data_IF_038581028213
#
_entry.id   IF_038581028213
#
_cell.length_a   1.000
_cell.length_b   1.000
_cell.length_c   1.000
_cell.angle_alpha   90.00
_cell.angle_beta   90.00
_cell.angle_gamma   90.00
#
_symmetry.space_group_name_H-M   'P 1'
#
loop_
_entity.id
_entity.type
_entity.pdbx_description
1 polymer ?
#
# COMPACT_ATOMS: atom_id res chain seq x y z
N UNK A 1 6.08 -28.58 11.24
CA UNK A 1 4.95 -28.40 12.35
C UNK A 1 5.02 -26.89 12.86
N UNK A 2 5.06 -25.70 12.47
CA UNK A 2 4.94 -24.29 12.81
C UNK A 2 3.89 -23.87 13.21
N UNK A 3 4.15 -23.40 14.86
CA UNK A 3 3.16 -23.04 15.40
C UNK A 3 2.38 -21.83 14.84
N UNK A 4 0.54 -22.16 15.19
CA UNK A 4 -0.15 -20.64 14.40
C UNK A 4 0.25 -19.23 15.59
N UNK A 5 0.60 -18.09 14.84
CA UNK A 5 1.13 -17.07 15.30
C UNK A 5 0.10 -16.57 15.87
N UNK A 6 -0.63 -17.26 17.09
CA UNK A 6 -1.12 -16.61 17.85
C UNK A 6 -0.58 -15.49 18.92
N UNK A 7 0.16 -14.51 18.51
CA UNK A 7 1.05 -13.64 19.19
C UNK A 7 0.50 -12.42 19.22
N UNK A 8 0.89 -12.16 20.35
CA UNK A 8 0.18 -10.37 20.89
C UNK A 8 0.19 -9.26 19.32
N UNK A 9 -0.43 -8.65 19.73
CA UNK A 9 -1.07 -7.85 18.45
C UNK A 9 0.91 -6.99 18.35
N UNK A 10 0.89 -7.07 16.74
CA UNK A 10 2.12 -6.20 16.94
C UNK A 10 2.35 -5.23 16.30
N UNK A 11 2.78 -4.09 16.61
CA UNK A 11 3.15 -2.34 16.38
C UNK A 11 4.42 -2.56 15.41
N UNK A 12 4.51 -1.79 14.09
CA UNK A 12 5.38 -1.77 13.47
C UNK A 12 5.15 -0.11 13.19
N UNK A 13 6.13 1.26 13.20
CA UNK A 13 6.28 2.55 13.48
C UNK A 13 6.60 2.40 12.22
N UNK A 14 6.65 2.84 10.83
CA UNK A 14 6.92 3.27 9.67
C UNK A 14 7.38 4.65 9.68
N UNK A 15 8.64 5.31 9.66
CA UNK A 15 9.10 6.40 9.28
C UNK A 15 8.52 7.54 8.00
N UNK A 16 8.71 8.34 8.12
CA UNK A 16 8.30 9.23 7.09
C UNK A 16 9.16 8.65 5.63
N UNK A 17 8.60 9.00 4.88
CA UNK A 17 9.87 8.46 3.16
C UNK A 17 10.28 6.84 3.29
N UNK A 18 9.95 6.22 4.15
CA UNK A 18 10.80 4.91 4.59
C UNK A 18 9.50 3.54 3.83
N UNK A 19 9.82 2.59 4.15
CA UNK A 19 8.94 1.69 4.50
C UNK A 19 9.61 0.08 4.73
N UNK A 20 8.50 -0.57 5.30
CA UNK A 20 8.54 -1.44 5.87
C UNK A 20 8.14 -2.83 5.42
N UNK A 21 8.28 -4.14 5.33
CA UNK A 21 7.45 -5.66 4.97
C UNK A 21 7.74 -6.42 6.00
N UNK A 22 6.76 -7.18 6.38
CA UNK A 22 6.60 -8.23 6.77
C UNK A 22 5.68 -9.77 6.38
N UNK A 23 6.09 -10.70 7.32
CA UNK A 23 5.38 -11.62 6.88
C UNK A 23 3.84 -11.76 7.46
N UNK A 24 2.76 -12.44 7.39
CA UNK A 24 1.41 -12.48 7.87
C UNK A 24 0.86 -13.74 7.48
N UNK A 25 0.48 -14.48 8.43
CA UNK A 25 -0.49 -15.69 7.99
C UNK A 25 -1.65 -15.24 7.33
N UNK A 26 -2.34 -16.20 6.90
CA UNK A 26 -4.10 -16.15 6.25
C UNK A 26 -5.26 -15.94 7.84
N UNK A 27 -5.74 -15.02 7.48
CA UNK A 27 -6.89 -14.81 8.34
C UNK A 27 -5.77 -13.47 9.17
N UNK A 28 -5.03 -13.08 9.13
CA UNK A 28 -4.39 -11.82 10.03
C UNK A 28 -5.18 -10.70 9.36
N UNK A 29 -5.21 -9.68 10.56
CA UNK A 29 -5.82 -8.33 10.58
C UNK A 29 -4.57 -7.38 10.28
N UNK A 30 -4.08 -6.48 9.16
CA UNK A 30 -3.51 -5.39 9.14
C UNK A 30 -4.41 -4.14 9.27
N UNK A 31 -3.94 -3.52 10.37
CA UNK A 31 -4.89 -1.77 10.02
C UNK A 31 -3.05 -0.98 10.02
N UNK A 32 -3.46 0.44 9.11
CA UNK A 32 -2.92 0.69 8.64
C UNK A 32 -2.87 2.31 9.19
N UNK A 33 -2.71 2.71 9.99
CA UNK A 33 -3.19 4.08 10.94
C UNK A 33 -2.19 5.62 9.88
N UNK A 34 -2.83 6.51 9.63
CA UNK A 34 -2.20 7.84 9.40
C UNK A 34 -1.87 8.53 10.79
N UNK A 35 -1.06 8.86 11.10
CA UNK A 35 -0.46 9.31 12.29
C UNK A 35 -1.32 10.74 12.41
N UNK A 36 -0.69 11.77 11.12
CA UNK A 36 -0.87 12.85 10.99
C UNK A 36 -1.72 13.42 10.47
N UNK A 37 -2.19 12.84 9.35
CA UNK A 37 -3.18 13.56 8.38
C UNK A 37 -2.20 13.34 7.35
N UNK A 38 -3.07 13.63 6.08
CA UNK A 38 -2.84 13.42 4.72
C UNK A 38 -1.41 12.98 4.23
N UNK A 39 -1.20 11.99 4.83
CA UNK A 39 -0.37 10.66 4.43
C UNK A 39 -0.60 9.50 3.89
N UNK A 40 -0.56 9.42 2.62
CA UNK A 40 -0.80 8.53 1.83
C UNK A 40 0.26 6.83 1.99
N UNK A 41 -0.39 6.04 1.91
CA UNK A 41 0.62 4.44 2.02
C UNK A 41 0.73 3.90 0.44
N UNK A 42 1.70 3.61 -0.30
CA UNK A 42 1.77 2.47 -1.20
C UNK A 42 1.60 1.34 -0.13
N UNK A 43 0.92 -0.04 -0.64
CA UNK A 43 1.00 -0.85 -0.46
C UNK A 43 0.70 -2.24 -0.78
N UNK A 44 1.74 -3.33 -0.84
CA UNK A 44 1.66 -4.67 -1.61
C UNK A 44 1.70 -5.96 -0.74
N UNK A 45 1.16 -6.83 -1.36
CA UNK A 45 0.83 -8.21 -0.94
C UNK A 45 1.76 -9.21 -1.91
N UNK A 46 2.37 -9.97 -1.11
CA UNK A 46 2.96 -11.60 -2.53
C UNK A 46 2.36 -12.37 -1.43
N UNK A 47 2.03 -13.33 -2.16
CA UNK A 47 2.32 -14.90 -1.59
C UNK A 47 3.20 -15.52 -0.80
N UNK A 48 3.63 -15.81 0.21
CA UNK A 48 4.48 -16.18 0.80
C UNK A 48 5.43 -17.59 0.44
N UNK A 49 5.23 -17.84 -0.14
CA UNK A 49 5.41 -19.50 -0.72
C UNK A 49 6.24 -18.78 -2.44
N UNK A 50 5.25 -18.06 -3.33
CA UNK A 50 5.77 -17.20 -4.40
C UNK A 50 6.06 -15.85 -4.65
N UNK A 51 6.41 -15.27 -4.65
CA UNK A 51 6.80 -13.81 -4.67
C UNK A 51 6.56 -13.50 -6.10
N UNK A 52 6.19 -14.51 -6.91
CA UNK A 52 6.00 -13.97 -8.39
C UNK A 52 4.78 -13.74 -8.10
N UNK A 53 3.53 -14.83 -7.46
CA UNK A 53 2.34 -14.12 -6.76
C UNK A 53 1.92 -13.29 -6.41
N UNK A 54 1.67 -12.00 -6.59
CA UNK A 54 0.97 -10.61 -5.80
C UNK A 54 0.03 -10.09 -6.17
N UNK A 55 -0.37 -9.23 -5.59
CA UNK A 55 -1.85 -8.20 -5.56
C UNK A 55 -1.59 -7.76 -6.65
N UNK A 56 -2.49 -7.81 -7.57
CA UNK A 56 -2.59 -7.33 -8.88
C UNK A 56 -4.19 -6.11 -9.06
N UNK A 57 -3.80 -5.15 -9.37
CA UNK A 57 -5.06 -4.65 -10.03
C UNK A 57 -5.79 -4.46 -11.08
N UNK A 58 -5.09 -4.86 -12.09
CA UNK A 58 -5.85 -5.18 -13.66
C UNK A 58 -6.48 -6.23 -12.91
N UNK A 59 -6.34 -7.45 -12.58
CA UNK A 59 -6.74 -8.52 -12.15
C UNK A 59 -8.34 -8.30 -11.28
N UNK A 60 -7.59 -7.26 -10.28
CA UNK A 60 -8.72 -7.14 -8.73
C UNK A 60 -10.12 -6.53 -9.36
N UNK A 61 -9.54 -5.30 -10.18
CA UNK A 61 -10.42 -4.17 -11.00
C UNK A 61 -11.88 -5.38 -11.67
N UNK A 62 -11.26 -6.31 -12.76
CA UNK A 62 -12.04 -6.83 -13.63
C UNK A 62 -12.72 -8.53 -12.72
N UNK A 63 -12.11 -8.46 -11.66
CA UNK A 63 -13.15 -9.59 -11.02
C UNK A 63 -13.63 -8.77 -10.27
N UNK A 64 -13.85 -7.73 -9.32
CA UNK A 64 -15.11 -6.98 -9.10
C UNK A 64 -15.97 -6.30 -9.96
N UNK A 65 -15.59 -6.03 -10.93
CA UNK A 65 -16.18 -4.82 -11.70
C UNK A 65 -16.14 -3.56 -11.08
N UNK A 66 -14.79 -3.21 -10.57
CA UNK A 66 -14.92 -1.72 -9.79
C UNK A 66 -13.65 -1.07 -10.10
N UNK A 67 -13.82 0.06 -10.64
CA UNK A 67 -11.91 0.73 -10.23
C UNK A 67 -11.36 0.71 -9.30
N UNK A 68 -12.65 0.43 -8.20
CA UNK A 68 -11.92 0.81 -6.73
C UNK A 68 -12.82 -0.29 -5.78
N UNK A 69 -11.85 -1.26 -5.31
CA UNK A 69 -12.86 -1.97 -3.89
C UNK A 69 -12.95 -1.37 -2.70
N UNK A 70 -14.08 -1.83 -2.24
CA UNK A 70 -14.30 -1.58 -1.42
C UNK A 70 -14.44 -1.90 0.12
N UNK A 71 -15.04 -2.08 1.30
CA UNK A 71 -15.40 -2.40 2.24
C UNK A 71 -16.39 -3.96 2.02
N UNK A 72 -15.70 -5.30 2.25
CA UNK A 72 -16.03 -6.35 1.91
C UNK A 72 -15.32 -7.15 0.47
N UNK A 73 -14.66 -5.84 -0.48
CA UNK A 73 -14.35 -6.89 -1.88
C UNK A 73 -13.02 -6.96 -1.22
N UNK A 74 -12.66 -8.46 -2.31
CA UNK A 74 -11.44 -8.48 -2.21
C UNK A 74 -10.24 -8.46 -3.54
N UNK A 75 -9.09 -7.82 -3.37
CA UNK A 75 -8.23 -7.85 -4.37
C UNK A 75 -7.72 -9.18 -4.33
N UNK A 76 -7.24 -9.48 -5.85
CA UNK A 76 -6.93 -10.36 -6.14
C UNK A 76 -5.50 -11.03 -6.84
N UNK A 77 -5.08 -11.59 -6.21
CA UNK A 77 -3.83 -11.96 -7.20
C UNK A 77 -3.70 -12.07 -8.62
N UNK A 78 -2.66 -12.25 -9.50
CA UNK A 78 -2.43 -12.20 -10.89
C UNK A 78 -2.36 -13.49 -10.93
N UNK A 79 -2.41 -14.82 -10.49
CA UNK A 79 -3.36 -15.71 -10.53
C UNK A 79 -4.64 -15.74 -10.10
N UNK A 80 -5.35 -14.87 -10.15
CA UNK A 80 -6.76 -14.60 -9.75
C UNK A 80 -7.17 -15.42 -8.74
N UNK A 81 -6.76 -15.62 -7.16
CA UNK A 81 -6.59 -15.81 -6.25
C UNK A 81 -7.15 -14.59 -5.26
N UNK A 82 -8.06 -14.98 -4.54
CA UNK A 82 -8.32 -13.95 -3.26
C UNK A 82 -6.79 -13.53 -1.99
N UNK A 83 -6.49 -12.41 -2.24
CA UNK A 83 -4.78 -12.29 -1.72
C UNK A 83 -5.09 -11.39 -0.18
N UNK A 84 -6.12 -10.16 -0.57
CA UNK A 84 -6.54 -9.11 0.46
C UNK A 84 -7.58 -8.80 0.31
N UNK A 85 -8.50 -8.57 1.45
CA UNK A 85 -9.67 -8.28 2.27
C UNK A 85 -9.99 -6.93 2.71
N UNK A 86 -10.75 -5.60 2.28
CA UNK A 86 -10.78 -4.70 3.05
C UNK A 86 -11.91 -5.24 3.91
N UNK A 87 -11.51 -4.82 5.42
CA UNK A 87 -12.66 -5.10 6.90
C UNK A 87 -12.90 -3.67 6.77
N UNK A 88 -12.28 -2.86 7.05
CA UNK A 88 -12.84 -1.70 7.56
C UNK A 88 -12.24 -0.17 7.10
N UNK A 89 -13.16 0.82 6.71
CA UNK A 89 -12.35 1.42 5.75
C UNK A 89 -13.27 3.07 5.98
N UNK A 90 -12.90 3.69 7.13
CA UNK A 90 -13.42 5.04 7.63
C UNK A 90 -13.35 6.42 6.53
N UNK A 91 -12.24 5.99 5.75
CA UNK A 91 -12.01 7.16 4.94
C UNK A 91 -11.48 6.39 3.38
N UNK A 92 -12.60 5.95 2.79
CA UNK A 92 -12.50 5.24 1.69
C UNK A 92 -12.11 6.28 0.12
N UNK A 93 -11.11 6.82 0.36
CA UNK A 93 -10.65 7.69 -0.48
C UNK A 93 -9.17 6.84 -1.14
N UNK A 94 -8.77 6.25 -1.73
CA UNK A 94 -7.78 5.77 -2.10
C UNK A 94 -7.91 5.80 -4.07
N UNK A 95 -6.48 5.03 -4.45
CA UNK A 95 -6.16 5.08 -5.83
C UNK A 95 -5.61 3.54 -6.36
N UNK A 96 -6.01 3.26 -7.58
CA UNK A 96 -5.61 2.19 -7.68
C UNK A 96 -5.43 2.04 -9.08
N UNK A 97 -5.31 2.83 -9.89
CA UNK A 97 -5.00 3.46 -11.29
C UNK A 97 -3.40 3.17 -11.35
N UNK A 98 -2.71 4.25 -10.53
CA UNK A 98 -1.43 4.09 -10.75
C UNK A 98 -0.32 3.99 -9.82
N UNK A 99 0.96 4.14 -10.74
CA UNK A 99 1.83 3.62 -10.56
C UNK A 99 2.53 3.65 -8.83
N UNK A 100 3.39 3.34 -8.43
CA UNK A 100 3.91 3.37 -7.46
C UNK A 100 5.31 4.65 -7.46
N UNK A 101 5.05 5.82 -6.62
CA UNK A 101 6.47 6.81 -7.41
C UNK A 101 7.87 6.14 -7.15
N UNK A 102 8.70 6.47 -8.30
CA UNK A 102 9.78 5.78 -8.76
C UNK A 102 11.01 7.62 -8.49
N UNK A 103 12.19 7.34 -9.25
CA UNK A 103 13.14 7.81 -9.17
C UNK A 103 12.96 8.85 -10.71
N UNK A 104 12.13 8.61 -11.85
CA UNK A 104 11.92 8.78 -12.78
C UNK A 104 10.96 9.92 -12.55
N UNK A 105 10.43 9.49 -12.08
CA UNK A 105 8.74 10.69 -11.68
C UNK A 105 8.75 11.44 -10.66
N UNK A 106 10.21 12.04 -10.02
CA UNK A 106 10.74 12.80 -9.43
C UNK A 106 11.64 13.65 -10.30
N UNK A 107 12.05 13.01 -11.57
CA UNK A 107 13.17 14.12 -12.17
C UNK A 107 11.96 14.50 -13.17
N UNK A 108 11.62 13.81 -13.81
CA UNK A 108 10.05 14.93 -14.62
C UNK A 108 9.43 15.75 -13.35
N UNK A 109 8.99 15.78 -12.17
CA UNK A 109 8.40 16.59 -11.71
C UNK A 109 9.79 17.82 -11.34
N UNK A 110 10.91 17.68 -11.80
CA UNK A 110 11.93 18.77 -11.46
C UNK A 110 13.11 18.37 -10.84
N UNK A 111 12.89 17.52 -9.95
CA UNK A 111 13.88 16.92 -8.46
C UNK A 111 15.03 17.13 -9.42
N UNK A 112 16.28 17.02 -8.67
CA UNK A 112 17.27 17.13 -8.81
C UNK A 112 18.06 16.39 -8.01
N UNK A 113 19.13 15.07 -8.44
CA UNK A 113 19.81 14.14 -7.36
C UNK A 113 18.70 13.48 -6.21
N UNK A 114 19.34 12.42 -5.46
CA UNK A 114 18.68 11.89 -4.55
C UNK A 114 17.11 12.00 -4.33
N UNK A 115 15.90 11.22 -4.36
CA UNK A 115 14.68 11.48 -3.39
C UNK A 115 14.69 9.81 -3.24
N UNK A 116 14.22 9.67 -2.27
CA UNK A 116 13.26 8.57 -1.69
C UNK A 116 11.77 8.20 -2.80
N UNK A 117 11.63 7.12 -2.91
CA UNK A 117 10.51 6.71 -3.72
C UNK A 117 9.72 5.53 -3.15
N UNK A 118 8.22 5.62 -3.11
CA UNK A 118 7.58 4.09 -2.65
C UNK A 118 8.16 2.84 -3.14
N UNK A 119 8.71 2.89 -4.62
CA UNK A 119 9.54 1.82 -5.23
C UNK A 119 10.67 1.45 -4.77
N UNK A 120 11.91 2.14 -4.36
CA UNK A 120 12.76 2.11 -3.43
C UNK A 120 12.66 1.90 -2.21
N UNK A 121 11.31 2.08 -1.73
CA UNK A 121 11.31 1.99 -0.21
C UNK A 121 10.99 0.30 -0.35
N UNK A 122 9.88 -0.05 -1.73
CA UNK A 122 9.33 -1.55 -1.42
C UNK A 122 11.31 -2.58 -1.58
N UNK A 123 11.58 -2.30 -2.46
CA UNK A 123 12.93 -3.05 -2.59
C UNK A 123 13.80 -3.04 -1.41
N UNK A 124 14.05 -2.16 -1.02
CA UNK A 124 14.98 -1.58 0.78
C UNK A 124 14.48 -2.87 1.68
N UNK A 125 12.74 -2.42 1.90
CA UNK A 125 12.10 -3.37 3.31
C UNK A 125 12.26 -4.82 2.81
N UNK A 126 11.87 -5.42 1.61
CA UNK A 126 11.49 -6.57 0.87
C UNK A 126 13.52 -6.90 1.25
N UNK A 127 14.69 -6.81 0.79
CA UNK A 127 15.75 -6.90 1.18
C UNK A 127 15.93 -6.81 2.73
N UNK A 128 15.62 -5.96 3.30
CA UNK A 128 15.83 -5.89 4.65
C UNK A 128 14.82 -7.00 5.75
N UNK A 129 13.72 -7.59 5.17
CA UNK A 129 13.32 -8.64 5.43
C UNK A 129 13.69 -9.97 4.94
N UNK A 130 14.98 -10.04 4.31
CA UNK A 130 15.40 -11.23 3.53
C UNK A 130 14.89 -11.74 2.35
N UNK A 131 14.05 -11.20 1.87
CA UNK A 131 13.90 -11.43 0.50
C UNK A 131 14.78 -11.04 -1.04
N UNK A 132 14.67 -11.60 -1.81
CA UNK A 132 15.85 -10.83 -3.21
C UNK A 132 15.36 -10.11 -3.64
N UNK A 133 15.40 -10.07 -5.28
CA UNK A 133 14.88 -9.58 -6.05
C UNK A 133 13.36 -9.27 -6.34
N UNK A 134 12.51 -8.43 -6.33
CA UNK A 134 10.89 -8.61 -6.34
C UNK A 134 10.77 -7.69 -7.54
N UNK A 135 9.63 -8.00 -8.73
CA UNK A 135 8.23 -7.15 -8.91
C UNK A 135 8.24 -6.19 -8.03
N UNK A 136 8.00 -4.66 -8.61
CA UNK A 136 7.52 -3.94 -8.33
C UNK A 136 6.11 -3.93 -8.63
N UNK A 137 4.77 -4.18 -8.45
CA UNK A 137 3.43 -3.81 -9.04
C UNK A 137 2.95 -2.83 -8.67
N UNK A 138 1.82 -2.80 -9.84
CA UNK A 138 1.29 -1.54 -9.15
C UNK A 138 0.71 -1.91 -7.84
N UNK A 139 0.86 -0.54 -6.71
CA UNK A 139 -0.10 -0.88 -5.67
C UNK A 139 -1.41 -0.77 -5.27
N UNK A 140 -1.62 -0.58 -4.07
CA UNK A 140 -2.90 -0.29 -3.79
C UNK A 140 -2.64 0.99 -2.92
N UNK A 141 -2.55 2.06 -3.44
CA UNK A 141 -2.63 3.35 -2.83
C UNK A 141 -3.21 4.06 -1.95
N UNK A 142 -3.10 3.69 -0.95
CA UNK A 142 -3.94 3.71 0.22
C UNK A 142 -4.09 5.40 0.37
N UNK A 143 -5.37 6.37 0.58
CA UNK A 143 -5.70 7.54 0.68
C UNK A 143 -5.11 8.61 -0.48
N UNK A 144 -4.56 8.05 -1.28
CA UNK A 144 -3.93 8.62 -2.66
C UNK A 144 -5.42 9.49 -3.04
N UNK A 145 -5.43 10.89 -3.27
CA UNK A 145 -6.32 11.06 -3.53
C UNK A 145 -6.86 11.58 -4.98
N UNK A 146 -6.38 11.04 -6.46
CA UNK A 146 -6.80 10.70 -7.36
C UNK A 146 -7.86 11.36 -8.11
N UNK A 147 -8.60 12.56 -7.92
CA UNK A 147 -10.25 12.34 -8.78
C UNK A 147 -10.49 12.05 -9.79
N UNK A 148 -10.69 11.12 -10.79
CA UNK A 148 -11.04 10.84 -11.83
C UNK A 148 -12.08 11.89 -12.58
N UNK A 149 -11.79 12.16 -13.59
CA UNK A 149 -13.06 13.07 -14.13
C UNK A 149 -13.97 12.21 -15.49
N UNK A 150 -15.08 12.67 -15.42
CA UNK A 150 -15.99 11.92 -16.82
C UNK A 150 -15.02 11.89 -18.18
N UNK A 151 -14.06 13.10 -18.36
CA UNK A 151 -13.44 12.85 -19.50
C UNK A 151 -12.52 11.59 -19.60
N UNK A 152 -12.17 11.22 -17.98
CA UNK A 152 -10.46 10.14 -18.46
C UNK A 152 -9.58 11.24 -17.76
N UNK A 153 -9.53 12.42 -18.00
CA UNK A 153 -8.34 12.78 -16.59
C UNK A 153 -8.76 12.50 -15.82
N UNK A 154 -7.83 12.82 -14.16
CA UNK A 154 -7.61 12.79 -13.16
C UNK A 154 -6.90 14.17 -12.33
N UNK A 155 -7.47 14.48 -11.14
CA UNK A 155 -6.92 15.85 -10.79
C UNK A 155 -5.79 15.21 -9.69
N UNK A 156 -4.76 15.43 -8.91
CA UNK A 156 -4.08 15.25 -7.88
C UNK A 156 -4.93 16.11 -6.70
N UNK A 157 -5.57 15.18 -5.53
CA UNK A 157 -5.68 16.32 -4.80
C UNK A 157 -5.11 15.98 -3.19
N UNK A 158 -5.31 16.35 -2.18
CA UNK A 158 -4.85 16.39 -0.94
C UNK A 158 -5.58 14.96 -0.06
N UNK A 159 -4.59 14.31 0.58
CA UNK A 159 -5.64 13.37 1.01
C UNK A 159 -7.00 13.86 2.38
N UNK A 160 -7.70 12.76 1.98
CA UNK A 160 -8.80 13.02 3.17
C UNK A 160 -8.47 13.23 4.29
N UNK A 161 -7.17 12.24 4.98
CA UNK A 161 -7.44 11.76 6.38
C UNK A 161 -6.95 12.93 6.92
N UNK A 162 -7.04 12.29 8.34
CA UNK A 162 -6.95 13.10 9.87
C UNK A 162 -6.21 11.80 10.64
N UNK A 163 -5.11 13.28 11.52
CA UNK A 163 -4.45 11.97 12.60
C UNK A 163 -5.41 11.33 13.32
N UNK A 164 -4.84 9.66 13.39
CA UNK A 164 -5.81 8.78 13.59
C UNK A 164 -6.55 7.70 12.74
N UNK A 165 -6.40 8.42 11.60
CA UNK A 165 -7.91 7.68 10.28
C UNK A 165 -6.70 6.07 10.14
N UNK A 166 -7.75 5.53 10.11
CA UNK A 166 -7.04 3.89 9.48
C UNK A 166 -7.85 3.47 8.40
N UNK A 167 -7.10 2.36 8.44
CA UNK A 167 -7.97 1.10 6.97
C UNK A 167 -7.66 -0.52 7.62
N UNK A 168 -8.59 -1.08 7.75
CA UNK A 168 -8.09 -2.42 8.11
C UNK A 168 -8.12 -3.16 7.11
N UNK A 169 -7.32 -4.38 6.32
CA UNK A 169 -7.24 -5.37 5.60
C UNK A 169 -7.03 -6.37 6.40
N UNK A 170 -7.47 -7.63 5.72
CA UNK A 170 -7.28 -8.75 6.14
C UNK A 170 -6.46 -9.73 5.12
N UNK A 171 -5.40 -10.55 5.44
CA UNK A 171 -4.83 -11.35 4.55
C UNK A 171 -5.90 -13.14 4.01
N UNK A 172 -5.91 -13.08 3.05
CA UNK A 172 -6.99 -14.17 2.78
C UNK A 172 -6.14 -15.50 2.17
N UNK A 173 -4.81 -15.39 2.10
CA UNK A 173 -4.22 -16.18 2.02
C UNK A 173 -2.48 -15.80 2.96
N UNK A 174 -1.53 -16.65 3.28
CA UNK A 174 0.11 -16.12 4.05
C UNK A 174 0.84 -15.50 3.11
N UNK A 175 0.54 -14.35 3.35
CA UNK A 175 1.63 -13.32 2.69
C UNK A 175 3.00 -12.62 3.13
N UNK A 176 3.40 -11.79 2.67
CA UNK A 176 4.47 -10.64 2.64
C UNK A 176 4.07 -9.84 2.68
N UNK A 177 3.61 -8.44 2.90
CA UNK A 177 3.08 -7.60 2.91
C UNK A 177 4.22 -6.37 3.26
N UNK A 178 4.19 -5.38 1.95
CA UNK A 178 4.98 -4.33 2.08
C UNK A 178 4.29 -3.00 2.31
N UNK A 179 4.44 -2.15 2.94
CA UNK A 179 4.07 -0.74 3.50
C UNK A 179 4.96 0.06 3.19
N UNK A 180 4.94 1.37 2.77
CA UNK A 180 5.91 2.15 2.31
C UNK A 180 4.74 3.93 2.16
N UNK A 181 5.03 4.32 3.86
CA UNK A 181 4.71 6.09 3.55
C UNK A 181 5.39 6.86 2.55
N UNK A 182 4.61 7.33 1.95
CA UNK A 182 4.64 7.84 0.30
C UNK A 182 5.54 9.13 0.76
N UNK A 183 6.84 9.13 -0.07
CA UNK A 183 7.77 10.26 0.27
C UNK A 183 7.42 11.50 -0.67
N UNK A 184 6.42 11.71 -1.67
CA UNK A 184 5.79 12.66 -2.27
C UNK A 184 5.54 13.79 -2.09
N UNK A 185 6.66 15.07 -1.94
CA UNK A 185 6.40 16.47 -1.43
C UNK A 185 6.93 17.28 -2.27
N UNK A 186 6.46 17.10 -4.04
CA UNK A 186 6.49 17.79 -4.89
C UNK A 186 4.75 18.12 -5.34
N UNK A 187 4.04 17.23 -5.26
CA UNK A 187 2.56 17.64 -5.18
C UNK A 187 2.02 17.27 -3.78
N UNK A 188 0.42 17.44 -4.49
CA UNK A 188 -0.15 17.51 -3.20
C UNK A 188 -0.75 16.01 -2.51
N UNK A 189 -0.21 14.80 -3.44
CA UNK A 189 -0.28 13.49 -3.37
C UNK A 189 0.06 13.11 -1.90
N UNK A 190 1.04 13.68 -1.02
CA UNK A 190 0.93 13.56 0.63
C UNK A 190 1.06 15.18 1.44
N UNK A 191 0.37 15.75 1.13
CA UNK A 191 0.55 16.94 1.63
C UNK A 191 1.39 18.49 1.50
N UNK A 192 1.98 17.74 0.71
CA UNK A 192 3.52 18.32 0.56
C UNK A 192 4.04 18.39 1.69
N UNK A 193 3.87 17.46 2.93
CA UNK A 193 4.99 17.31 3.99
C UNK A 193 4.69 15.62 4.11
N UNK A 194 5.24 14.70 3.97
CA UNK A 194 5.28 13.59 4.59
C UNK A 194 5.35 12.83 6.06
N UNK A 195 4.65 12.24 6.84
CA UNK A 195 4.54 12.13 7.66
C UNK A 195 4.75 10.22 8.19
N UNK A 196 4.86 9.95 9.00
CA UNK A 196 4.80 8.97 9.83
C UNK A 196 3.37 7.96 9.75
N UNK A 197 3.92 6.50 9.76
CA UNK A 197 2.27 5.71 9.48
C UNK A 197 2.56 4.45 10.68
N UNK A 198 1.46 4.30 11.05
CA UNK A 198 2.09 2.68 12.27
C UNK A 198 1.33 1.76 11.46
N UNK A 199 1.91 0.39 10.98
CA UNK A 199 1.15 -0.92 11.07
C UNK A 199 0.65 -1.52 12.33
N UNK A 200 -0.29 -1.98 12.67
CA UNK A 200 -1.12 -3.22 13.12
C UNK A 200 -1.35 -4.15 13.07
N UNK A 201 -0.85 -5.43 13.56
CA UNK A 201 -1.22 -6.75 13.06
C UNK A 201 -1.57 -7.55 14.25
N UNK A 202 -3.05 -8.18 14.34
CA UNK A 202 -3.60 -8.78 14.73
C UNK A 202 -3.60 -10.38 14.24
#
# INVERSE_FOLDING_TARGET
MTEPFAGAPREIHVPARTGVAFRVDAGAEIEIVDLHGEQPADFWAYYENDLAEYLSAPHTRIANMKLMPGVGDAFFSNHRRPIIRIVDDPVPVHDFLSAACDPWRYEELGRRGWHASCQENLELAMKRAGYGEIVCPQPFNIWTNFHLNPDGTFEIRRPATRAGDHIVVRAEMPCVIAVSACPQDITLTAGLNPTDLMVRIR
#
